data_IF_498371225278
#
_entry.id   IF_498371225278
#
_cell.length_a   1.000
_cell.length_b   1.000
_cell.length_c   1.000
_cell.angle_alpha   90.00
_cell.angle_beta   90.00
_cell.angle_gamma   90.00
#
_symmetry.space_group_name_H-M   'P 1'
#
loop_
_entity.id
_entity.type
_entity.pdbx_description
1 polymer ?
#
# COMPACT_ATOMS: atom_id res chain seq x y z
N UNK A 1 5.03 13.09 -18.51
CA UNK A 1 4.29 12.17 -17.68
C UNK A 1 4.79 10.94 -18.14
N UNK A 2 6.00 10.91 -16.85
CA UNK A 2 6.72 8.78 -16.74
C UNK A 2 5.37 8.22 -16.83
N UNK A 3 5.68 7.06 -16.76
CA UNK A 3 4.84 5.73 -17.13
C UNK A 3 5.57 4.54 -16.65
N UNK A 4 4.59 4.13 -16.02
CA UNK A 4 5.61 2.71 -14.83
C UNK A 4 4.32 1.29 -15.66
N UNK A 5 4.77 -0.05 -15.37
CA UNK A 5 4.23 -1.26 -16.36
C UNK A 5 3.99 -2.10 -15.30
N UNK A 6 3.15 -2.72 -14.87
CA UNK A 6 2.68 -3.37 -13.78
C UNK A 6 3.50 -5.38 -14.10
N UNK A 7 4.23 -5.19 -12.89
CA UNK A 7 5.06 -6.41 -13.09
C UNK A 7 4.00 -7.34 -12.71
N UNK A 8 3.07 -7.49 -12.64
CA UNK A 8 1.96 -8.78 -12.59
C UNK A 8 1.23 -9.14 -13.96
N UNK A 9 0.84 -7.78 -14.65
CA UNK A 9 -0.27 -7.98 -15.78
C UNK A 9 0.59 -7.35 -17.11
N UNK A 10 1.51 -6.39 -16.90
CA UNK A 10 1.90 -5.61 -17.89
C UNK A 10 1.65 -4.80 -18.37
N UNK A 11 0.05 -4.40 -17.88
CA UNK A 11 -0.67 -2.91 -18.15
C UNK A 11 0.42 -1.50 -17.86
N UNK A 12 0.17 -0.54 -18.69
CA UNK A 12 0.72 0.44 -18.69
C UNK A 12 0.22 1.50 -17.75
N UNK A 13 0.91 1.82 -16.47
CA UNK A 13 0.13 2.78 -15.19
C UNK A 13 0.53 4.23 -15.63
N UNK A 14 0.42 5.16 -14.71
CA UNK A 14 1.11 6.56 -14.62
C UNK A 14 1.64 6.29 -13.41
N UNK A 15 2.99 7.00 -13.38
CA UNK A 15 4.20 6.66 -12.17
C UNK A 15 3.76 6.59 -10.36
N UNK A 16 2.51 7.35 -10.69
CA UNK A 16 2.73 7.65 -8.69
C UNK A 16 1.04 6.88 -8.62
N UNK A 17 1.06 6.49 -9.49
CA UNK A 17 -0.48 5.16 -9.19
C UNK A 17 -0.25 3.95 -7.82
N UNK A 18 -0.86 4.04 -7.01
CA UNK A 18 -0.48 3.38 -5.83
C UNK A 18 -1.17 1.53 -6.21
N UNK A 19 -1.74 1.50 -6.65
CA UNK A 19 -2.29 0.11 -7.93
C UNK A 19 -2.34 0.36 -9.08
N UNK A 20 -2.21 -0.65 -9.74
CA UNK A 20 -2.54 -1.35 -11.14
C UNK A 20 -4.09 -1.14 -11.69
N UNK A 21 -4.14 -0.47 -12.61
CA UNK A 21 -5.59 -0.37 -13.09
C UNK A 21 -6.73 -1.11 -13.76
N UNK A 22 -5.63 -2.34 -14.34
CA UNK A 22 -6.33 -3.47 -14.81
C UNK A 22 -6.18 -4.74 -13.88
N UNK A 23 -5.52 -4.92 -12.97
CA UNK A 23 -5.38 -5.85 -11.91
C UNK A 23 -5.53 -6.05 -10.56
N UNK A 24 -5.34 -4.24 -10.14
CA UNK A 24 -5.52 -3.50 -8.52
C UNK A 24 -3.85 -4.63 -7.74
N UNK A 25 -3.17 -4.96 -8.78
CA UNK A 25 -1.80 -5.12 -8.09
C UNK A 25 -0.79 -4.30 -7.47
N UNK A 26 -0.61 -3.60 -6.15
CA UNK A 26 -0.07 -2.75 -6.03
C UNK A 26 1.37 -2.22 -6.37
N UNK A 27 1.82 -1.04 -6.72
CA UNK A 27 3.03 -0.81 -7.13
C UNK A 27 3.85 -0.67 -5.54
N UNK A 28 5.01 -0.82 -5.76
CA UNK A 28 6.00 -1.41 -4.61
C UNK A 28 6.67 0.13 -3.54
N UNK A 29 6.21 1.13 -4.85
CA UNK A 29 6.54 2.68 -4.27
C UNK A 29 5.53 3.21 -3.88
N UNK A 30 4.81 2.53 -3.49
CA UNK A 30 3.34 3.64 -3.02
C UNK A 30 3.40 3.14 -1.44
N UNK A 31 3.86 4.01 -0.67
CA UNK A 31 3.68 3.59 1.16
C UNK A 31 4.99 4.07 1.63
N UNK A 32 6.62 3.39 0.47
CA UNK A 32 8.04 3.35 1.09
C UNK A 32 8.17 4.59 2.24
N UNK A 33 7.44 5.92 1.76
CA UNK A 33 7.60 6.98 2.98
C UNK A 33 6.52 7.24 3.67
N UNK A 34 5.50 6.58 3.93
CA UNK A 34 4.05 6.72 4.56
C UNK A 34 4.36 5.74 6.22
N UNK A 35 3.63 6.29 7.24
CA UNK A 35 3.75 5.10 8.45
C UNK A 35 2.24 5.20 8.69
N UNK A 36 1.86 3.69 9.00
CA UNK A 36 0.65 3.66 9.51
C UNK A 36 0.55 3.38 10.74
N UNK A 37 -0.50 4.24 11.25
CA UNK A 37 -0.87 3.89 12.71
C UNK A 37 -1.69 2.74 13.15
N UNK A 38 -1.22 2.01 14.00
CA UNK A 38 -2.40 1.14 14.30
C UNK A 38 -4.08 1.46 14.93
N UNK A 39 -4.70 1.32 14.88
CA UNK A 39 -6.14 1.75 15.27
C UNK A 39 -6.52 1.38 16.60
N UNK A 40 -5.90 0.34 17.12
CA UNK A 40 -6.07 -0.53 18.35
C UNK A 40 -4.98 0.22 19.53
N UNK A 41 -3.79 0.01 19.11
CA UNK A 41 -2.58 0.48 20.03
C UNK A 41 -2.10 1.56 20.11
N UNK A 42 -2.41 2.50 18.62
CA UNK A 42 -1.67 3.45 17.92
C UNK A 42 -0.16 3.54 17.58
N UNK A 43 0.54 1.89 18.18
CA UNK A 43 2.02 1.72 17.59
C UNK A 43 2.03 2.47 15.93
N UNK A 44 3.28 2.94 15.56
CA UNK A 44 3.87 3.01 14.28
C UNK A 44 3.70 1.66 14.07
N UNK A 45 3.49 1.95 12.51
CA UNK A 45 3.99 0.52 11.55
C UNK A 45 4.66 1.06 9.87
N UNK A 46 4.94 0.00 9.72
CA UNK A 46 5.36 -0.27 7.70
C UNK A 46 4.12 0.16 7.02
N UNK A 47 3.84 1.04 6.09
CA UNK A 47 2.72 0.53 5.55
C UNK A 47 2.75 -0.20 4.61
N UNK A 48 3.59 -0.68 4.33
CA UNK A 48 2.69 -2.32 3.37
C UNK A 48 2.51 -3.64 4.70
N UNK A 49 2.58 -3.28 5.75
CA UNK A 49 2.34 -4.10 7.12
C UNK A 49 0.40 -4.52 6.73
N UNK A 50 0.22 -5.69 6.85
CA UNK A 50 -1.33 -6.15 6.79
C UNK A 50 -1.81 -6.41 8.25
N UNK A 51 -1.08 -5.78 9.35
CA UNK A 51 -1.22 -6.55 10.44
C UNK A 51 -0.05 -5.81 11.75
N UNK A 52 -0.22 -5.58 12.28
CA UNK A 52 0.29 -4.81 13.70
C UNK A 52 1.49 -5.47 14.03
N UNK A 53 2.14 -5.19 14.16
CA UNK A 53 3.55 -5.74 14.78
C UNK A 53 3.98 -6.33 16.45
N UNK A 54 3.13 -5.45 17.08
CA UNK A 54 2.84 -5.10 18.13
C UNK A 54 1.76 -6.28 19.14
N UNK A 55 0.37 -5.59 18.75
CA UNK A 55 -1.69 -6.03 19.11
C UNK A 55 -1.75 -7.42 18.02
N UNK A 56 -1.44 -7.00 16.54
CA UNK A 56 -1.61 -8.45 15.40
C UNK A 56 -2.97 -7.75 14.77
N UNK A 57 -3.74 -6.77 15.84
CA UNK A 57 -4.65 -6.51 14.98
C UNK A 57 -4.36 -5.92 13.58
N UNK A 58 -5.72 -6.23 12.47
CA UNK A 58 -5.44 -5.60 11.26
C UNK A 58 -5.31 -4.68 11.15
N UNK A 59 -3.83 -4.24 10.73
CA UNK A 59 -3.78 -2.36 10.41
C UNK A 59 -4.70 -2.27 9.06
N UNK A 60 -5.57 -2.94 8.00
CA UNK A 60 -6.03 -2.78 7.02
C UNK A 60 -7.54 -3.54 7.04
N UNK A 61 -8.67 -3.00 7.23
CA UNK A 61 -9.50 -3.29 6.14
C UNK A 61 -10.58 -1.77 6.23
N UNK A 62 -10.74 -0.97 4.74
CA UNK A 62 -11.29 0.36 4.73
C UNK A 62 -11.16 1.43 4.93
N UNK A 63 -9.65 1.79 5.51
CA UNK A 63 -8.94 2.98 5.75
C UNK A 63 -8.69 3.50 5.01
N UNK A 64 -9.45 4.57 4.39
CA UNK A 64 -9.57 5.79 3.49
C UNK A 64 -8.00 6.43 3.68
N UNK A 65 -7.00 6.60 2.88
CA UNK A 65 -5.98 7.25 2.91
C UNK A 65 -6.23 9.05 3.44
#
# INVERSE_FOLDING_TARGET
MEKQFCSKCGAENVTDSAWCEKCLNPFRSYGDDKILQCPACFHPNDYAQDHCEVCHEPLKPGQVE
#
